data_IF_353106767957
#
_entry.id   IF_353106767957
#
_cell.length_a   1.000
_cell.length_b   1.000
_cell.length_c   1.000
_cell.angle_alpha   90.00
_cell.angle_beta   90.00
_cell.angle_gamma   90.00
#
_symmetry.space_group_name_H-M   'P 1'
#
loop_
_entity.id
_entity.type
_entity.pdbx_description
1 polymer ?
#
# COMPACT_ATOMS: atom_id res chain seq x y z
N UNK A 1 -25.64 17.44 -28.25
CA UNK A 1 -24.30 16.37 -28.35
C UNK A 1 -23.42 16.79 -27.03
N UNK A 2 -23.08 17.99 -26.80
CA UNK A 2 -22.73 18.10 -25.69
C UNK A 2 -23.01 17.75 -24.33
N UNK A 3 -24.69 17.35 -24.08
CA UNK A 3 -24.88 17.30 -23.10
C UNK A 3 -24.56 15.16 -22.99
N UNK A 4 -24.60 14.61 -24.15
CA UNK A 4 -24.46 13.09 -23.80
C UNK A 4 -22.99 13.18 -23.66
N UNK A 5 -21.99 13.97 -23.79
CA UNK A 5 -20.42 14.36 -23.52
C UNK A 5 -20.33 14.19 -21.93
N UNK A 6 -21.24 15.27 -21.50
CA UNK A 6 -20.83 15.47 -20.17
C UNK A 6 -21.18 14.12 -19.38
N UNK A 7 -22.25 13.50 -19.36
CA UNK A 7 -23.09 12.28 -18.81
C UNK A 7 -21.81 10.60 -19.01
N UNK A 8 -21.04 10.79 -20.34
CA UNK A 8 -20.12 10.20 -20.69
C UNK A 8 -18.73 10.15 -19.76
N UNK A 9 -18.66 11.34 -19.37
CA UNK A 9 -17.11 12.02 -18.75
C UNK A 9 -17.60 11.76 -17.10
N UNK A 10 -18.44 11.89 -16.98
CA UNK A 10 -19.30 11.92 -15.12
C UNK A 10 -19.46 9.83 -15.03
N UNK A 11 -19.45 9.52 -16.09
CA UNK A 11 -19.53 7.76 -15.87
C UNK A 11 -18.26 7.28 -15.48
N UNK A 12 -17.18 8.04 -16.47
CA UNK A 12 -15.75 7.41 -16.38
C UNK A 12 -14.91 8.02 -15.21
N UNK A 13 -15.22 8.94 -13.94
CA UNK A 13 -14.63 9.05 -12.97
C UNK A 13 -15.28 8.45 -11.51
N UNK A 14 -16.30 7.14 -12.18
CA UNK A 14 -16.78 6.35 -11.19
C UNK A 14 -16.32 5.10 -10.62
N UNK A 15 -15.20 4.49 -11.56
CA UNK A 15 -15.10 3.63 -11.74
C UNK A 15 -13.54 2.95 -11.63
N UNK A 16 -12.61 4.26 -11.47
CA UNK A 16 -11.00 3.89 -11.41
C UNK A 16 -10.10 5.00 -10.88
N UNK A 17 -9.38 4.73 -9.65
CA UNK A 17 -9.33 3.14 -9.09
C UNK A 17 -8.43 3.28 -7.93
N UNK A 18 -8.41 2.26 -6.73
CA UNK A 18 -7.92 2.61 -5.62
C UNK A 18 -6.09 2.29 -6.16
N UNK A 19 -5.36 3.54 -5.50
CA UNK A 19 -3.74 3.28 -5.60
C UNK A 19 -3.44 2.26 -4.64
N UNK A 20 -3.12 1.23 -4.99
CA UNK A 20 -2.55 0.03 -4.22
C UNK A 20 -1.15 0.59 -4.43
N UNK A 21 -0.45 0.79 -3.39
CA UNK A 21 0.62 1.23 -3.33
C UNK A 21 1.48 -0.21 -3.89
N UNK A 22 2.34 0.32 -4.76
CA UNK A 22 3.15 -1.20 -5.90
C UNK A 22 3.68 -1.74 -5.10
N UNK A 23 3.71 -2.88 -4.27
CA UNK A 23 4.66 -3.95 -4.04
C UNK A 23 5.99 -3.94 -4.41
N UNK A 24 5.99 -3.93 -5.34
CA UNK A 24 7.10 -4.15 -6.78
C UNK A 24 8.28 -2.28 -5.43
N UNK A 25 8.05 -1.42 -5.73
CA UNK A 25 8.95 -0.75 -5.23
C UNK A 25 9.88 -1.05 -4.33
N UNK A 26 8.81 -2.21 -3.20
CA UNK A 26 9.65 -2.23 -2.03
C UNK A 26 10.51 -3.26 -2.15
N UNK A 27 11.12 -4.04 -3.63
CA UNK A 27 11.64 -4.97 -3.92
C UNK A 27 13.35 -4.25 -3.59
N UNK A 28 13.25 -2.97 -4.14
CA UNK A 28 14.39 -2.37 -4.65
C UNK A 28 14.87 -1.92 -3.63
N UNK A 29 14.88 -2.22 -2.14
CA UNK A 29 14.97 -1.88 -0.74
C UNK A 29 15.87 -2.83 -0.64
N UNK A 30 17.45 -2.14 -0.40
CA UNK A 30 18.57 -3.04 0.26
C UNK A 30 18.43 -4.20 1.70
N UNK A 31 18.23 -2.72 2.30
CA UNK A 31 17.37 -3.17 3.93
C UNK A 31 16.75 -4.42 3.92
N UNK A 32 16.56 -4.80 4.43
CA UNK A 32 15.74 -6.54 4.57
C UNK A 32 14.40 -6.07 5.76
N UNK A 33 14.76 -5.20 6.54
CA UNK A 33 13.71 -4.82 7.52
C UNK A 33 13.07 -3.90 7.18
N UNK A 34 13.48 -3.03 6.32
CA UNK A 34 12.60 -1.42 5.18
C UNK A 34 11.67 -2.03 4.64
N UNK A 35 12.42 -3.36 3.98
CA UNK A 35 11.88 -3.74 2.86
C UNK A 35 10.76 -4.75 3.36
N UNK A 36 11.04 -5.75 4.45
CA UNK A 36 10.05 -6.16 5.24
C UNK A 36 8.59 -4.78 5.64
N UNK A 37 9.02 -3.76 6.28
CA UNK A 37 8.00 -2.92 6.57
C UNK A 37 7.39 -2.25 5.45
N UNK A 38 8.10 -2.27 4.42
CA UNK A 38 7.59 -1.51 2.99
C UNK A 38 6.38 -2.38 2.62
N UNK A 39 6.58 -4.04 2.59
CA UNK A 39 5.58 -4.92 1.86
C UNK A 39 4.28 -5.28 2.77
N UNK A 40 4.77 -5.27 4.20
CA UNK A 40 3.37 -5.17 5.49
C UNK A 40 2.77 -3.98 4.63
N UNK A 41 3.10 -2.48 4.50
CA UNK A 41 2.15 -1.86 4.45
C UNK A 41 1.50 -1.57 3.25
N UNK A 42 2.26 -2.37 2.33
CA UNK A 42 1.82 -1.96 0.73
C UNK A 42 1.21 -3.43 0.73
N UNK A 43 0.93 -4.68 1.23
CA UNK A 43 -0.08 -5.64 1.17
C UNK A 43 -1.31 -5.40 2.63
N UNK A 44 -0.93 -4.26 2.94
CA UNK A 44 -1.73 -4.49 4.38
C UNK A 44 -1.86 -6.16 4.75
N UNK A 45 -0.70 -6.08 4.91
CA UNK A 45 -0.76 -7.38 6.02
C UNK A 45 0.41 -7.37 7.15
N UNK A 46 -0.17 -7.52 8.48
CA UNK A 46 0.77 -7.46 9.58
C UNK A 46 1.59 -8.74 9.95
N UNK A 47 1.28 -9.86 9.83
CA UNK A 47 2.34 -10.66 9.22
C UNK A 47 4.10 -10.54 8.75
N UNK A 48 3.81 -9.69 7.56
CA UNK A 48 5.17 -9.74 7.26
C UNK A 48 6.21 -8.69 8.07
N UNK A 49 5.33 -8.03 9.20
CA UNK A 49 6.44 -7.25 10.46
C UNK A 49 7.09 -8.06 10.84
N UNK A 50 6.94 -9.41 11.01
CA UNK A 50 7.53 -10.93 11.70
C UNK A 50 8.76 -10.86 11.34
N UNK A 51 8.31 -10.47 9.86
CA UNK A 51 10.33 -11.10 8.86
C UNK A 51 11.22 -9.56 9.61
N UNK A 52 11.18 -8.55 10.22
CA UNK A 52 11.78 -7.65 10.60
C UNK A 52 12.53 -8.29 12.07
N UNK A 53 14.08 -7.89 11.52
CA UNK A 53 14.76 -8.77 12.84
C UNK A 53 15.07 -7.79 13.66
N UNK A 54 15.19 -6.23 13.70
CA UNK A 54 14.91 -5.32 14.58
C UNK A 54 13.85 -4.91 15.44
N UNK A 55 13.85 -5.38 16.35
CA UNK A 55 12.66 -5.58 17.73
C UNK A 55 12.47 -4.76 17.93
N UNK A 56 13.09 -3.19 17.77
CA UNK A 56 11.73 -2.18 18.03
C UNK A 56 11.23 -1.75 15.96
N UNK A 57 11.90 -1.78 15.49
CA UNK A 57 11.34 -1.58 14.28
C UNK A 57 9.86 -2.58 14.16
N UNK A 58 10.40 -3.94 14.19
CA UNK A 58 9.32 -4.75 14.46
C UNK A 58 7.90 -4.57 15.17
N UNK A 59 8.32 -3.75 16.31
CA UNK A 59 7.12 -3.67 17.55
C UNK A 59 6.47 -2.09 16.10
N UNK A 60 7.41 -1.28 16.00
CA UNK A 60 6.38 0.07 15.29
C UNK A 60 6.23 -0.54 14.08
N UNK A 61 6.40 -1.50 12.99
CA UNK A 61 5.50 -1.87 11.94
C UNK A 61 4.03 -2.52 12.78
N UNK A 62 4.46 -3.54 13.64
CA UNK A 62 3.10 -4.04 14.07
C UNK A 62 1.93 -3.06 14.60
N UNK A 63 2.54 -2.25 15.26
CA UNK A 63 1.74 -0.95 15.72
C UNK A 63 1.36 -0.11 14.70
N UNK A 64 1.72 0.63 13.91
CA UNK A 64 1.23 1.31 12.77
C UNK A 64 -0.11 0.20 11.72
N UNK A 65 0.45 -1.47 11.38
CA UNK A 65 -0.64 -1.76 11.38
C UNK A 65 -1.86 -2.31 12.07
N UNK A 66 -1.36 -1.81 13.23
CA UNK A 66 -3.08 -2.27 13.95
C UNK A 66 -4.06 -0.71 13.73
N UNK A 67 -3.11 0.43 13.67
CA UNK A 67 -3.56 1.65 13.30
C UNK A 67 -4.42 1.88 12.22
N UNK A 68 -4.52 0.94 11.44
CA UNK A 68 -5.23 1.04 9.79
C UNK A 68 -6.29 0.11 9.28
#
# INVERSE_FOLDING_TARGET
MIRLVLLAMAYAVFIGGAHAADASACYTISDQDARAFCLAKAHNDSSRCYAIQRADMRAACLAEMRSK
#
